data_IF_497453030303
#
_entry.id   IF_497453030303
#
_cell.length_a   1.000
_cell.length_b   1.000
_cell.length_c   1.000
_cell.angle_alpha   90.00
_cell.angle_beta   90.00
_cell.angle_gamma   90.00
#
_symmetry.space_group_name_H-M   'P 1'
#
loop_
_entity.id
_entity.type
_entity.pdbx_description
1 polymer ?
#
# COMPACT_ATOMS: atom_id res chain seq x y z
N UNK A 1 5.81 6.34 8.00
CA UNK A 1 6.15 5.06 8.28
C UNK A 1 5.93 4.35 9.63
N UNK A 2 6.07 5.99 10.48
CA UNK A 2 5.39 5.47 12.19
C UNK A 2 4.03 4.74 12.69
N UNK A 3 3.41 4.40 11.06
CA UNK A 3 2.08 3.84 11.36
C UNK A 3 2.17 2.03 10.93
N UNK A 4 3.20 1.77 10.40
CA UNK A 4 3.47 0.15 10.35
C UNK A 4 4.25 -0.53 11.34
N UNK A 5 4.23 -1.98 11.84
CA UNK A 5 4.66 -2.25 12.20
C UNK A 5 6.49 -2.72 12.02
N UNK A 6 7.42 -2.32 12.82
CA UNK A 6 9.08 -2.18 12.50
C UNK A 6 9.13 -3.73 11.74
N UNK A 7 8.85 -4.73 12.08
CA UNK A 7 8.70 -6.27 11.75
C UNK A 7 8.47 -6.38 9.90
N UNK A 8 7.52 -5.59 10.05
CA UNK A 8 6.70 -5.50 8.62
C UNK A 8 8.03 -4.89 7.62
N UNK A 9 7.67 -3.63 8.37
CA UNK A 9 8.79 -2.63 7.20
C UNK A 9 10.22 -3.46 7.10
N UNK A 10 11.03 -4.27 7.50
CA UNK A 10 12.26 -5.07 7.82
C UNK A 10 12.18 -5.95 7.03
N UNK A 11 11.01 -6.81 6.80
CA UNK A 11 11.05 -7.86 5.99
C UNK A 11 9.82 -7.52 4.64
N UNK A 12 9.14 -6.52 4.53
CA UNK A 12 8.23 -6.30 3.54
C UNK A 12 9.28 -5.38 2.21
N UNK A 13 8.62 -5.54 0.94
CA UNK A 13 9.34 -4.22 -0.08
C UNK A 13 8.68 -3.34 0.55
N UNK A 14 10.14 -2.40 0.31
CA UNK A 14 9.71 -0.71 0.48
C UNK A 14 8.66 -0.09 0.02
N UNK A 15 9.02 -0.53 -1.08
CA UNK A 15 7.83 0.30 -2.51
C UNK A 15 6.18 0.16 -2.00
N UNK A 16 5.69 -1.31 -1.66
CA UNK A 16 4.46 -1.47 -0.78
C UNK A 16 4.04 -1.11 0.09
N UNK A 17 5.55 -1.33 1.60
CA UNK A 17 5.22 -0.67 2.42
C UNK A 17 4.71 1.06 2.31
N UNK A 18 5.50 1.65 1.68
CA UNK A 18 5.11 2.79 1.43
C UNK A 18 3.75 3.43 0.62
N UNK A 19 3.58 2.39 -0.41
CA UNK A 19 2.45 2.44 -0.97
C UNK A 19 1.18 2.91 0.00
N UNK A 20 1.18 1.29 0.40
CA UNK A 20 0.48 0.95 2.23
C UNK A 20 0.20 2.43 3.22
N UNK A 21 1.31 2.50 3.56
CA UNK A 21 1.33 3.91 4.67
C UNK A 21 1.27 4.98 4.28
N UNK A 22 1.36 5.28 3.04
CA UNK A 22 1.01 7.02 2.63
C UNK A 22 -0.66 6.76 2.00
N UNK A 23 -1.51 5.80 2.04
CA UNK A 23 -2.89 5.70 1.92
C UNK A 23 -3.27 5.87 3.50
N UNK A 24 -2.63 4.78 4.27
CA UNK A 24 -3.08 4.90 5.93
C UNK A 24 -3.15 6.24 6.42
N UNK A 25 -2.17 6.89 6.05
CA UNK A 25 -1.99 8.64 6.69
C UNK A 25 -2.62 9.23 5.91
N UNK A 26 -3.39 8.89 5.04
CA UNK A 26 -4.14 9.56 4.26
C UNK A 26 -5.35 9.63 4.58
N UNK A 27 -5.50 8.39 4.82
CA UNK A 27 -6.96 8.00 5.74
C UNK A 27 -7.39 8.23 7.63
N UNK A 28 -6.07 8.46 8.18
CA UNK A 28 -5.95 9.40 9.55
C UNK A 28 -5.69 10.54 9.67
N UNK A 29 -5.74 11.55 8.42
CA UNK A 29 -6.19 12.78 8.25
C UNK A 29 -6.71 13.40 9.23
N UNK A 30 -6.77 14.57 9.92
CA UNK A 30 -7.53 15.27 11.33
C UNK A 30 -8.64 15.81 11.00
N UNK A 31 -8.47 16.71 9.43
CA UNK A 31 -9.84 16.68 8.91
C UNK A 31 -10.39 15.60 7.93
N UNK A 32 -11.54 15.18 8.08
CA UNK A 32 -12.65 14.30 7.53
C UNK A 32 -12.40 14.90 5.86
N UNK A 33 -12.72 16.06 5.74
CA UNK A 33 -12.40 16.41 4.13
C UNK A 33 -11.31 16.25 3.57
N UNK A 34 -10.27 15.85 3.93
CA UNK A 34 -8.53 15.74 3.79
C UNK A 34 -8.77 14.34 3.47
N UNK A 35 -9.59 13.39 3.78
CA UNK A 35 -9.28 11.74 3.90
C UNK A 35 -10.25 11.73 2.13
N UNK A 36 -9.38 10.60 1.79
CA UNK A 36 -9.95 9.36 0.86
C UNK A 36 -11.49 9.58 0.63
N UNK A 37 -12.05 9.32 -0.02
CA UNK A 37 -13.50 8.70 -0.20
C UNK A 37 -13.18 6.96 -0.43
N UNK A 38 -14.29 6.43 0.24
CA UNK A 38 -14.19 5.20 0.04
C UNK A 38 -13.58 4.41 -1.03
N UNK A 39 -14.32 5.09 -2.52
CA UNK A 39 -14.20 4.89 -3.59
C UNK A 39 -12.59 5.08 -4.17
N UNK A 40 -12.05 6.14 -3.81
CA UNK A 40 -10.84 6.47 -4.24
C UNK A 40 -9.58 5.44 -3.29
N UNK A 41 -9.99 4.84 -2.19
CA UNK A 41 -9.31 4.54 -1.20
C UNK A 41 -9.31 2.91 -1.56
N UNK A 42 -10.47 2.33 -2.42
CA UNK A 42 -10.48 1.62 -3.15
C UNK A 42 -9.64 0.93 -4.33
N UNK A 43 -10.13 2.10 -5.11
CA UNK A 43 -9.10 2.22 -6.65
C UNK A 43 -7.13 2.65 -5.75
N UNK A 44 -6.84 3.02 -5.27
CA UNK A 44 -5.81 2.77 -4.85
C UNK A 44 -5.22 1.24 -4.52
N UNK A 45 -6.64 0.50 -3.22
CA UNK A 45 -5.80 -0.42 -3.37
C UNK A 45 -5.75 -1.65 -4.47
N UNK A 46 -6.85 -1.27 -5.52
CA UNK A 46 -6.81 -2.47 -6.07
C UNK A 46 -5.41 -1.94 -7.32
N UNK A 47 -5.32 -0.62 -7.41
CA UNK A 47 -3.73 -0.31 -8.42
C UNK A 47 -2.40 -1.20 -7.46
N UNK A 48 -2.22 -0.97 -6.48
CA UNK A 48 -1.44 -1.74 -5.19
C UNK A 48 -1.33 -3.40 -5.60
N UNK A 49 -2.70 -3.91 -5.64
CA UNK A 49 -2.91 -5.38 -5.81
C UNK A 49 -2.48 -5.61 -7.39
N UNK A 50 -3.08 -5.05 -8.55
CA UNK A 50 -2.68 -4.75 -10.16
C UNK A 50 -1.27 -5.09 -10.03
N UNK A 51 -0.28 -3.65 -9.57
CA UNK A 51 0.94 -3.77 -9.16
C UNK A 51 1.83 -4.90 -8.86
N UNK A 52 1.35 -5.55 -7.45
CA UNK A 52 1.77 -6.66 -6.91
C UNK A 52 1.69 -8.15 -8.35
N UNK A 53 -0.04 -7.97 -8.49
CA UNK A 53 0.13 -9.16 -9.29
C UNK A 53 1.06 -8.98 -10.96
N UNK A 54 1.49 -7.93 -11.51
CA UNK A 54 1.77 -7.65 -12.88
C UNK A 54 3.50 -7.96 -12.08
N UNK A 55 4.05 -7.72 -10.31
CA UNK A 55 5.23 -7.92 -10.82
C UNK A 55 5.22 -9.76 -10.16
N UNK A 56 4.57 -10.40 -9.81
CA UNK A 56 4.53 -11.95 -9.94
C UNK A 56 4.53 -12.40 -11.18
N UNK A 57 3.73 -12.03 -12.40
CA UNK A 57 3.69 -12.45 -13.23
C UNK A 57 4.83 -12.30 -14.35
N UNK A 58 5.68 -11.58 -14.08
CA UNK A 58 6.97 -10.75 -14.20
C UNK A 58 8.20 -11.87 -13.76
N UNK A 59 8.42 -12.67 -12.97
CA UNK A 59 9.06 -13.36 -12.40
C UNK A 59 8.80 -14.84 -12.46
N UNK A 60 9.64 -15.80 -13.14
CA UNK A 60 9.44 -17.46 -13.30
C UNK A 60 9.09 -17.68 -11.64
N UNK A 61 8.78 -18.98 -11.57
CA UNK A 61 8.91 -19.52 -10.22
C UNK A 61 10.45 -20.01 -10.27
N UNK A 62 11.13 -19.86 -9.14
CA UNK A 62 12.83 -19.89 -9.50
C UNK A 62 12.92 -21.20 -8.43
N UNK A 63 12.78 -22.46 -9.10
CA UNK A 63 13.11 -24.01 -8.30
C UNK A 63 13.91 -23.81 -7.46
#
# INVERSE_FOLDING_TARGET
MEIMDPQVVKEANPEEVHDICSLAEACLRLKGRDRPTMKEADMRLQFMRTKRLRKCKILPASD
#
